data_IF_746296961347
#
_entry.id   IF_746296961347
#
_cell.length_a   1.000
_cell.length_b   1.000
_cell.length_c   1.000
_cell.angle_alpha   90.00
_cell.angle_beta   90.00
_cell.angle_gamma   90.00
#
_symmetry.space_group_name_H-M   'P 1'
#
loop_
_entity.id
_entity.type
_entity.pdbx_description
1 polymer ?
#
# COMPACT_ATOMS: atom_id res chain seq x y z
N UNK A 1 -22.29 9.21 1.83
CA UNK A 1 -21.90 8.92 1.70
C UNK A 1 -21.66 8.82 3.30
N UNK A 2 -21.66 7.21 4.08
CA UNK A 2 -21.67 7.11 5.23
C UNK A 2 -19.75 7.38 6.02
N UNK A 3 -19.98 7.39 7.28
CA UNK A 3 -18.24 7.37 7.68
C UNK A 3 -17.93 6.47 7.39
N UNK A 4 -18.24 5.09 7.74
CA UNK A 4 -17.75 3.58 7.47
C UNK A 4 -17.31 3.90 6.09
N UNK A 5 -18.46 3.99 4.48
CA UNK A 5 -17.62 4.13 3.39
C UNK A 5 -16.62 4.93 3.41
N UNK A 6 -16.95 5.84 4.07
CA UNK A 6 -15.37 7.17 3.73
C UNK A 6 -14.39 6.18 4.17
N UNK A 7 -14.25 5.17 5.35
CA UNK A 7 -12.97 4.70 5.92
C UNK A 7 -12.60 3.55 4.98
N UNK A 8 -13.18 2.89 4.55
CA UNK A 8 -13.43 1.55 3.77
C UNK A 8 -14.02 1.76 2.11
N UNK A 9 -13.67 2.92 1.38
CA UNK A 9 -14.09 3.37 0.41
C UNK A 9 -14.25 1.77 -0.93
N UNK A 10 -13.81 0.91 -0.90
CA UNK A 10 -13.42 -0.28 -1.28
C UNK A 10 -14.23 -1.13 -0.84
N UNK A 11 -14.55 -1.50 1.19
CA UNK A 11 -15.18 -2.47 1.57
C UNK A 11 -13.74 -2.68 2.51
N UNK A 12 -14.08 -3.49 3.53
CA UNK A 12 -12.45 -4.40 4.51
C UNK A 12 -11.89 -5.13 3.32
N UNK A 13 -10.51 -5.66 3.32
CA UNK A 13 -9.63 -6.56 2.92
C UNK A 13 -10.42 -8.02 3.30
N UNK A 14 -10.36 -8.66 2.68
CA UNK A 14 -11.13 -10.18 3.05
C UNK A 14 -9.91 -10.79 2.52
N UNK A 15 -9.19 -11.89 3.28
CA UNK A 15 -7.98 -12.60 3.35
C UNK A 15 -8.69 -14.04 2.37
N UNK A 16 -7.93 -14.27 1.52
CA UNK A 16 -8.13 -15.38 0.41
C UNK A 16 -8.13 -16.05 0.98
N UNK A 17 -9.03 -17.13 0.79
CA UNK A 17 -8.91 -18.46 1.68
C UNK A 17 -8.92 -19.55 0.91
N UNK A 18 -8.22 -19.47 -0.59
CA UNK A 18 -7.65 -20.38 -1.09
C UNK A 18 -6.68 -19.69 -1.81
N UNK A 19 -5.76 -20.74 -2.08
CA UNK A 19 -4.72 -20.60 -3.25
C UNK A 19 -4.87 -20.55 -4.65
N UNK A 20 -4.80 -19.09 -5.23
CA UNK A 20 -5.09 -19.10 -6.63
C UNK A 20 -4.20 -18.51 -7.84
N UNK A 21 -3.54 -19.21 -8.71
CA UNK A 21 -2.38 -18.79 -9.60
C UNK A 21 -3.26 -17.57 -10.28
N UNK A 22 -4.54 -17.57 -10.59
CA UNK A 22 -4.49 -16.91 -11.59
C UNK A 22 -4.71 -15.35 -10.97
N UNK A 23 -5.65 -15.00 -10.19
CA UNK A 23 -4.96 -13.71 -8.93
C UNK A 23 -4.31 -13.29 -8.94
N UNK A 24 -2.62 -14.05 -8.70
CA UNK A 24 -1.45 -13.26 -8.74
C UNK A 24 -1.22 -12.63 -9.76
N UNK A 25 -1.45 -12.53 -11.01
CA UNK A 25 -1.30 -11.59 -11.86
C UNK A 25 -2.08 -10.72 -12.35
N UNK A 26 -3.09 -10.40 -11.63
CA UNK A 26 -4.22 -9.38 -11.26
C UNK A 26 -3.33 -8.14 -10.52
N UNK A 27 -3.42 -9.31 -9.36
CA UNK A 27 -2.52 -8.01 -8.61
C UNK A 27 -1.22 -7.18 -8.52
N UNK A 28 0.07 -8.47 -9.05
CA UNK A 28 0.89 -8.00 -9.64
C UNK A 28 0.56 -6.62 -10.75
N UNK A 29 -0.42 -6.49 -11.52
CA UNK A 29 -0.99 -5.45 -12.08
C UNK A 29 -1.40 -4.40 -12.00
N UNK A 30 -1.99 -4.85 -10.60
CA UNK A 30 -2.51 -3.28 -9.17
C UNK A 30 -1.22 -2.94 -9.07
N UNK A 31 -0.26 -3.80 -8.42
CA UNK A 31 1.17 -2.94 -8.01
C UNK A 31 2.12 -2.34 -8.79
N UNK A 32 1.81 -2.95 -10.35
CA UNK A 32 2.43 -1.80 -11.62
C UNK A 32 2.07 -1.29 -12.03
N UNK A 33 0.71 -0.54 -11.80
CA UNK A 33 0.10 0.63 -12.47
C UNK A 33 -0.42 1.59 -11.37
N UNK A 34 -0.23 0.94 -10.18
CA UNK A 34 -0.26 1.86 -8.97
C UNK A 34 0.25 3.31 -8.83
N UNK A 35 1.62 3.06 -9.37
CA UNK A 35 1.99 4.86 -9.01
C UNK A 35 1.75 5.77 -10.17
N UNK A 36 1.37 5.62 -11.32
CA UNK A 36 0.98 6.12 -12.89
C UNK A 36 -0.71 6.52 -11.90
N UNK A 37 -1.41 5.33 -11.41
CA UNK A 37 -2.88 5.98 -10.63
C UNK A 37 -2.73 6.90 -10.32
N UNK A 38 -1.69 6.78 -8.85
CA UNK A 38 -1.84 8.24 -7.91
C UNK A 38 -1.10 9.14 -8.77
N UNK A 39 -0.46 9.56 -9.25
CA UNK A 39 0.27 10.23 -10.27
C UNK A 39 -0.79 11.04 -11.05
N UNK A 40 -1.76 10.25 -11.71
CA UNK A 40 -2.80 10.73 -12.74
C UNK A 40 -3.86 11.58 -11.81
N UNK A 41 -4.26 10.84 -10.36
CA UNK A 41 -5.04 11.61 -9.57
C UNK A 41 -4.45 12.90 -9.15
N UNK A 42 -2.34 13.13 -8.78
CA UNK A 42 -2.37 14.73 -7.73
C UNK A 42 -2.06 15.22 -8.64
N UNK A 43 -1.47 14.88 -9.91
CA UNK A 43 -0.75 15.54 -10.71
C UNK A 43 -1.20 17.32 -11.26
N UNK A 44 -2.93 17.55 -10.48
CA UNK A 44 -3.29 18.76 -11.24
C UNK A 44 -3.57 19.25 -9.58
N UNK A 45 -3.63 18.82 -8.78
CA UNK A 45 -4.01 19.52 -7.52
C UNK A 45 -3.14 20.39 -6.91
N UNK A 46 -3.47 21.47 -5.87
CA UNK A 46 -3.13 22.61 -5.31
C UNK A 46 -3.04 22.15 -4.15
N UNK A 47 -1.77 22.96 -3.64
CA UNK A 47 -1.42 22.62 -2.30
C UNK A 47 -3.01 22.42 -1.21
N UNK A 48 -3.85 23.03 -1.33
CA UNK A 48 -5.20 23.38 -0.57
C UNK A 48 -5.85 22.17 -0.62
N UNK A 49 -5.50 21.25 -1.84
CA UNK A 49 -6.81 19.51 -2.41
C UNK A 49 -5.33 18.85 -1.55
N UNK A 50 -4.45 18.98 -2.05
CA UNK A 50 -3.52 17.97 -1.27
C UNK A 50 -3.20 17.87 0.12
N UNK A 51 -3.92 19.14 0.74
CA UNK A 51 -4.00 19.12 2.70
C UNK A 51 -5.61 19.36 2.98
N UNK A 52 -6.58 18.33 1.58
CA UNK A 52 -7.61 18.47 1.88
C UNK A 52 -7.95 16.82 2.72
N UNK A 53 -8.43 16.92 4.00
CA UNK A 53 -8.48 15.28 4.81
C UNK A 53 -9.69 14.67 4.05
N UNK A 54 -9.60 13.59 3.09
CA UNK A 54 -10.67 12.50 2.43
C UNK A 54 -11.96 12.42 3.39
N UNK A 55 -11.91 12.43 4.87
CA UNK A 55 -13.14 12.51 5.73
C UNK A 55 -12.59 13.46 7.02
N UNK A 56 -13.80 13.70 7.64
CA UNK A 56 -13.69 14.13 9.13
C UNK A 56 -12.51 13.31 9.82
N UNK A 57 -11.34 14.11 10.56
CA UNK A 57 -10.41 13.63 10.89
C UNK A 57 -9.47 12.18 10.47
N UNK A 58 -9.94 12.35 8.93
CA UNK A 58 -8.62 11.64 8.08
C UNK A 58 -7.56 12.49 7.44
N UNK A 59 -6.84 11.50 7.20
CA UNK A 59 -5.41 11.44 6.47
C UNK A 59 -5.80 12.87 5.30
N UNK A 60 -4.93 13.73 5.16
CA UNK A 60 -5.07 14.36 3.71
C UNK A 60 -4.58 13.91 2.85
N UNK A 61 -4.73 14.46 1.61
CA UNK A 61 -4.27 13.63 -0.06
C UNK A 61 -2.69 13.04 0.15
N UNK A 62 -1.86 14.27 0.94
CA UNK A 62 -0.48 14.65 0.84
C UNK A 62 0.05 13.21 1.84
N UNK A 63 -0.24 13.11 2.79
CA UNK A 63 -0.83 12.17 4.17
C UNK A 63 -0.56 10.99 3.39
N UNK A 64 -1.69 10.51 2.94
CA UNK A 64 -1.77 9.44 2.12
C UNK A 64 -1.08 9.06 1.14
N UNK A 65 -0.24 10.27 0.19
CA UNK A 65 0.64 9.67 -0.72
C UNK A 65 1.94 9.44 0.16
N UNK A 66 2.47 10.17 0.70
CA UNK A 66 4.06 9.79 1.51
C UNK A 66 3.32 8.43 2.65
N UNK A 67 2.59 7.80 3.28
CA UNK A 67 1.86 6.61 3.77
C UNK A 67 1.79 5.74 3.10
N UNK A 68 1.12 5.85 1.36
CA UNK A 68 1.85 4.92 0.28
C UNK A 68 2.84 4.29 0.34
N UNK A 69 4.13 5.36 0.43
CA UNK A 69 5.20 5.48 -0.06
C UNK A 69 6.10 4.44 1.25
N UNK A 70 5.98 5.01 2.57
CA UNK A 70 6.47 4.04 3.80
C UNK A 70 6.01 2.76 3.48
N UNK A 71 4.62 2.36 3.31
CA UNK A 71 3.88 1.03 3.86
C UNK A 71 4.20 0.48 2.74
N UNK A 72 4.65 0.75 1.27
CA UNK A 72 4.98 -0.28 0.60
C UNK A 72 6.63 -0.56 0.26
N UNK A 73 7.26 0.54 1.03
CA UNK A 73 8.66 0.06 1.31
C UNK A 73 9.50 -0.94 2.31
N UNK A 74 8.20 -0.66 3.64
CA UNK A 74 7.99 -1.60 4.58
C UNK A 74 7.60 -3.53 3.85
N UNK A 75 6.58 -3.60 3.29
CA UNK A 75 5.92 -4.58 2.63
C UNK A 75 6.88 -5.13 1.25
N UNK A 76 7.46 -4.44 0.35
CA UNK A 76 9.33 -4.44 0.01
C UNK A 76 9.86 -5.24 0.52
N UNK A 77 10.26 -4.76 1.88
CA UNK A 77 11.63 -5.41 2.87
C UNK A 77 10.98 -6.55 3.19
N UNK A 78 9.68 -6.92 3.63
CA UNK A 78 9.01 -7.74 4.07
C UNK A 78 9.34 -9.15 3.34
N UNK A 79 8.88 -9.12 1.81
CA UNK A 79 9.28 -10.12 0.69
C UNK A 79 10.08 -10.66 0.59
N UNK A 80 11.59 -9.17 0.64
CA UNK A 80 12.61 -9.66 0.39
C UNK A 80 13.16 -10.59 1.50
N UNK A 81 12.56 -10.22 2.83
CA UNK A 81 13.25 -11.26 4.11
C UNK A 81 12.41 -12.51 3.88
N UNK A 82 11.22 -12.72 3.88
CA UNK A 82 10.93 -13.94 3.83
C UNK A 82 11.19 -14.79 2.51
N UNK A 83 11.82 -14.27 1.45
CA UNK A 83 12.62 -15.06 0.15
C UNK A 83 13.89 -15.44 0.37
N UNK A 84 14.70 -14.76 1.84
CA UNK A 84 16.19 -15.18 2.12
C UNK A 84 16.67 -15.77 3.43
N UNK A 85 15.03 -15.52 3.90
CA UNK A 85 15.36 -15.83 5.84
C UNK A 85 14.30 -16.66 5.50
N UNK A 86 14.39 -18.02 6.98
CA UNK A 86 13.29 -19.31 7.08
C UNK A 86 12.53 -18.32 8.08
N UNK A 87 10.80 -17.90 7.87
CA UNK A 87 10.15 -17.39 8.41
C UNK A 87 10.80 -15.96 9.58
N UNK A 88 10.96 -15.09 8.96
CA UNK A 88 11.76 -13.86 9.84
C UNK A 88 10.27 -12.95 10.38
N UNK A 89 10.95 -13.21 11.61
CA UNK A 89 10.08 -11.68 12.28
C UNK A 89 10.54 -10.47 11.29
N UNK A 90 9.38 -9.90 11.56
CA UNK A 90 9.47 -8.21 10.64
C UNK A 90 9.18 -7.41 12.22
N UNK A 91 9.55 -6.14 11.73
CA UNK A 91 9.35 -4.83 12.44
C UNK A 91 7.96 -4.09 11.97
N UNK A 92 7.07 -4.33 13.20
CA UNK A 92 5.94 -2.83 12.57
C UNK A 92 6.46 -1.92 12.78
N UNK A 93 5.32 -0.95 12.61
CA UNK A 93 5.78 0.69 12.74
C UNK A 93 4.56 1.14 12.70
N UNK A 94 4.50 2.45 13.70
CA UNK A 94 3.51 3.12 13.97
C UNK A 94 2.63 4.35 12.93
N UNK A 95 2.15 3.77 11.77
CA UNK A 95 1.81 4.56 10.48
C UNK A 95 0.81 5.55 10.96
N UNK A 96 0.33 5.63 12.22
CA UNK A 96 -0.53 6.69 12.16
C UNK A 96 0.57 8.25 13.18
N UNK A 97 1.69 7.22 13.46
CA UNK A 97 2.70 8.26 14.09
C UNK A 97 3.57 8.62 12.87
N UNK A 98 4.08 7.96 11.93
CA UNK A 98 4.43 8.54 10.65
C UNK A 98 3.76 9.46 10.02
N UNK A 99 2.51 8.99 9.83
CA UNK A 99 1.75 10.29 9.37
C UNK A 99 1.57 11.93 9.82
N UNK A 100 1.99 11.81 11.08
CA UNK A 100 2.19 12.81 11.85
C UNK A 100 3.64 13.87 11.79
N UNK A 101 4.62 13.10 11.05
CA UNK A 101 5.97 13.74 10.98
C UNK A 101 6.11 14.89 9.57
N UNK A 102 7.22 15.70 10.23
CA UNK A 102 6.89 16.66 9.15
C UNK A 102 7.25 16.39 8.00
N UNK A 103 7.99 15.57 7.36
CA UNK A 103 7.94 15.05 5.66
C UNK A 103 6.97 14.84 5.30
N UNK A 104 5.80 13.56 6.48
CA UNK A 104 4.43 13.64 6.00
C UNK A 104 3.46 14.76 5.82
N UNK A 105 3.58 15.64 6.55
CA UNK A 105 2.91 16.40 6.90
C UNK A 105 3.17 17.75 5.58
N UNK A 106 4.23 17.94 5.44
CA UNK A 106 4.49 19.10 4.59
C UNK A 106 5.36 19.18 3.58
N UNK A 107 5.66 18.01 3.16
CA UNK A 107 6.72 18.20 2.08
C UNK A 107 6.08 17.71 0.52
N UNK A 108 6.75 18.70 -0.06
CA UNK A 108 6.20 17.98 -1.62
C UNK A 108 5.91 16.50 -1.99
N UNK A 109 4.92 16.22 -2.56
CA UNK A 109 4.43 15.07 -2.57
C UNK A 109 5.07 14.03 -3.66
N UNK A 110 5.79 14.77 -4.48
CA UNK A 110 7.04 14.40 -5.61
C UNK A 110 7.70 13.26 -5.48
N UNK A 111 8.46 13.41 -4.00
CA UNK A 111 9.66 12.73 -3.64
C UNK A 111 8.86 11.18 -3.24
N UNK A 112 7.80 11.79 -2.95
CA UNK A 112 7.09 10.22 -2.63
C UNK A 112 6.64 9.12 -3.73
N UNK A 113 6.05 10.15 -5.02
CA UNK A 113 5.40 9.30 -6.07
C UNK A 113 6.74 9.11 -7.10
N UNK A 114 8.18 9.75 -7.06
CA UNK A 114 9.41 9.06 -7.37
C UNK A 114 9.87 7.82 -6.24
N UNK A 115 9.86 7.95 -5.22
CA UNK A 115 10.05 6.33 -4.61
C UNK A 115 8.91 5.62 -5.25
N UNK A 116 7.61 5.39 -4.99
CA UNK A 116 6.72 4.50 -5.51
C UNK A 116 6.87 4.18 -6.94
N UNK A 117 7.23 4.85 -7.56
CA UNK A 117 7.62 4.61 -9.44
C UNK A 117 9.01 3.62 -9.09
N UNK A 118 9.98 3.73 -8.62
CA UNK A 118 11.30 3.31 -8.28
C UNK A 118 10.76 2.03 -7.99
N UNK A 119 10.65 1.75 -7.16
CA UNK A 119 10.06 0.77 -5.89
C UNK A 119 8.86 -0.27 -6.54
N UNK A 120 7.79 0.46 -6.94
CA UNK A 120 6.81 -0.69 -7.83
C UNK A 120 7.37 -1.30 -8.98
N UNK A 121 8.61 -0.63 -9.36
CA UNK A 121 9.00 -1.26 -10.81
C UNK A 121 9.85 -2.64 -10.90
N UNK A 122 10.82 -2.26 -9.57
CA UNK A 122 11.62 -3.22 -8.90
C UNK A 122 10.62 -4.39 -8.09
N UNK A 123 9.81 -4.30 -7.39
CA UNK A 123 8.91 -5.18 -6.89
C UNK A 123 8.05 -5.87 -7.47
N UNK A 124 7.52 -5.39 -8.44
CA UNK A 124 6.81 -5.67 -10.21
C UNK A 124 7.63 -7.07 -10.80
N UNK A 125 8.88 -6.63 -10.73
CA UNK A 125 10.31 -7.67 -11.36
C UNK A 125 10.70 -8.89 -10.32
N UNK A 126 10.60 -8.32 -9.23
CA UNK A 126 10.53 -9.23 -8.26
C UNK A 126 9.60 -10.53 -8.11
N UNK A 127 8.54 -9.83 -8.13
CA UNK A 127 6.81 -10.33 -7.84
C UNK A 127 6.59 -11.45 -8.81
N UNK A 128 7.02 -11.01 -10.27
CA UNK A 128 7.40 -11.77 -11.63
C UNK A 128 7.85 -12.78 -11.86
N UNK A 129 9.03 -12.78 -10.63
CA UNK A 129 10.25 -14.06 -10.81
C UNK A 129 9.89 -15.44 -9.86
N UNK A 130 8.68 -14.84 -9.01
CA UNK A 130 8.57 -15.83 -7.78
C UNK A 130 8.00 -16.87 -8.30
N UNK A 131 8.36 -18.05 -8.01
CA UNK A 131 7.42 -19.38 -8.31
C UNK A 131 6.61 -19.55 -7.09
N UNK A 132 5.33 -20.36 -7.69
CA UNK A 132 4.06 -20.89 -6.76
C UNK A 132 4.40 -20.85 -5.76
N UNK A 133 5.51 -21.77 -5.35
CA UNK A 133 6.29 -22.23 -3.91
C UNK A 133 6.78 -20.77 -3.44
N UNK A 134 6.88 -20.13 -3.55
CA UNK A 134 7.93 -18.42 -3.26
C UNK A 134 6.36 -17.87 -2.75
N UNK A 135 5.40 -17.81 -2.83
CA UNK A 135 4.03 -17.40 -2.96
C UNK A 135 3.51 -17.83 -0.98
N UNK A 136 4.18 -19.33 -0.86
CA UNK A 136 3.43 -19.96 0.40
C UNK A 136 4.75 -19.78 1.00
N UNK A 137 6.17 -18.84 1.01
CA UNK A 137 6.92 -18.61 1.94
C UNK A 137 6.33 -17.39 3.22
N UNK A 138 6.31 -17.19 3.94
CA UNK A 138 5.97 -16.50 5.24
C UNK A 138 6.91 -15.69 5.86
N UNK A 139 6.38 -14.56 6.51
CA UNK A 139 6.50 -14.20 7.62
C UNK A 139 6.19 -13.93 8.79
N UNK A 140 6.39 -13.51 10.13
CA UNK A 140 5.97 -13.21 11.41
C UNK A 140 5.57 -12.15 11.79
N UNK A 141 4.38 -11.58 11.78
CA UNK A 141 4.34 -10.54 12.47
C UNK A 141 3.76 -10.76 13.44
N UNK A 142 4.77 -9.77 14.67
CA UNK A 142 4.61 -10.12 15.80
C UNK A 142 3.65 -9.73 16.91
N UNK A 143 2.57 -8.64 15.79
CA UNK A 143 1.30 -8.41 16.84
C UNK A 143 0.22 -9.87 16.49
N UNK A 144 0.02 -10.41 17.89
CA UNK A 144 -0.79 -11.59 18.08
C UNK A 144 -0.09 -13.00 17.01
N UNK A 145 0.95 -12.80 16.80
CA UNK A 145 2.39 -14.02 16.62
C UNK A 145 1.86 -14.57 15.02
N UNK A 146 1.27 -13.55 13.98
CA UNK A 146 0.55 -14.00 12.92
C UNK A 146 1.40 -14.34 12.00
N UNK A 147 1.39 -15.50 11.74
CA UNK A 147 2.20 -15.49 10.43
C UNK A 147 1.38 -15.39 8.91
N UNK A 148 2.10 -14.61 8.40
CA UNK A 148 1.79 -14.15 6.55
C UNK A 148 2.21 -14.87 5.36
N UNK A 149 1.72 -15.60 4.80
CA UNK A 149 1.67 -15.57 3.44
C UNK A 149 2.86 -14.63 2.95
N UNK A 150 3.62 -14.87 2.12
CA UNK A 150 3.70 -13.70 0.38
C UNK A 150 2.38 -13.84 -0.62
N UNK A 151 1.48 -14.84 -0.60
CA UNK A 151 0.30 -14.31 -1.17
C UNK A 151 -1.01 -13.54 -0.46
N UNK A 152 -0.84 -13.89 0.88
CA UNK A 152 -1.93 -13.24 1.52
C UNK A 152 -1.10 -11.50 1.60
N UNK A 153 0.16 -11.55 1.59
CA UNK A 153 0.63 -10.07 2.02
C UNK A 153 0.79 -9.22 0.15
N UNK A 154 0.52 -10.51 -1.24
CA UNK A 154 0.42 -9.46 -2.36
C UNK A 154 -0.92 -9.33 -2.11
N UNK A 155 -1.81 -10.04 -1.69
CA UNK A 155 -3.21 -9.77 -2.06
C UNK A 155 -3.77 -8.35 -1.14
N UNK A 156 -3.06 -8.55 0.53
CA UNK A 156 -3.44 -7.28 1.29
C UNK A 156 -2.69 -6.11 0.60
N UNK A 157 -1.67 -6.28 -0.45
CA UNK A 157 -1.19 -4.72 -0.91
C UNK A 157 -2.31 -4.68 -2.42
N UNK A 158 -2.80 -4.89 -2.90
CA UNK A 158 -3.71 -5.41 -4.20
C UNK A 158 -4.55 -4.21 -3.69
N UNK A 159 -5.28 -4.94 -2.58
CA UNK A 159 -6.57 -3.96 -1.32
C UNK A 159 -5.71 -2.45 -0.88
N UNK A 160 -4.61 -2.98 -0.20
CA UNK A 160 -4.15 -1.39 0.32
C UNK A 160 -4.14 -0.04 -1.04
N UNK A 161 -3.67 -0.44 -2.35
CA UNK A 161 -2.94 0.46 -3.36
C UNK A 161 -4.83 1.01 -3.96
N UNK A 162 -5.37 -0.63 -4.21
CA UNK A 162 -6.96 0.30 -4.50
C UNK A 162 -7.84 1.17 -3.23
N UNK A 163 -7.58 1.15 -2.27
CA UNK A 163 -8.23 1.54 -1.08
C UNK A 163 -7.78 2.65 -0.69
N UNK A 164 -6.36 3.23 -1.35
CA UNK A 164 -5.74 4.55 -0.79
C UNK A 164 -5.94 5.33 -2.48
N UNK A 165 -6.23 5.06 -3.27
CA UNK A 165 -6.57 5.23 -4.53
C UNK A 165 -8.48 6.00 -4.14
N UNK A 166 -9.26 5.24 -3.84
CA UNK A 166 -10.53 5.29 -3.19
C UNK A 166 -10.76 6.52 -2.42
N UNK A 167 -9.17 6.81 -1.41
CA UNK A 167 -9.17 7.77 -0.56
C UNK A 167 -8.96 9.36 -1.34
N UNK A 168 -8.06 8.79 -1.97
CA UNK A 168 -7.97 10.10 -2.77
C UNK A 168 -9.07 10.42 -3.72
N UNK A 169 -9.48 9.58 -4.44
CA UNK A 169 -10.69 9.77 -5.43
C UNK A 169 -11.91 10.46 -4.27
N UNK A 170 -12.02 10.45 -3.07
CA UNK A 170 -13.28 11.09 -2.38
C UNK A 170 -12.69 12.36 -2.25
N UNK A 171 -11.42 12.83 -2.25
CA UNK A 171 -11.25 14.19 -2.18
C UNK A 171 -11.45 14.99 -3.33
N UNK A 172 -11.81 14.18 -4.57
CA UNK A 172 -12.05 14.98 -6.11
C UNK A 172 -13.43 14.98 -6.08
N UNK A 173 -14.66 14.62 -5.36
CA UNK A 173 -15.98 14.82 -5.56
C UNK A 173 -16.62 15.86 -4.88
N UNK A 174 -15.70 16.16 -4.04
CA UNK A 174 -16.45 17.95 -2.93
C UNK A 174 -15.99 18.94 -4.39
#
# INVERSE_FOLDING_TARGET
>A
MDLEQKKYPIGRFQKPVEFDEGKIKDWITVIKEFPNKVKELTQNMSDEQLDTPYRENGWTVRQVVHHCADSHINSFTRFKLALTEDKPVIKPYMENLWAELSDTKHLAIDSSLSILEGLHHRWTVLLESMSSEDYHRIFVHPEHNNEISLYTALATYDWHCNHHLGHIQLTLQK
#
